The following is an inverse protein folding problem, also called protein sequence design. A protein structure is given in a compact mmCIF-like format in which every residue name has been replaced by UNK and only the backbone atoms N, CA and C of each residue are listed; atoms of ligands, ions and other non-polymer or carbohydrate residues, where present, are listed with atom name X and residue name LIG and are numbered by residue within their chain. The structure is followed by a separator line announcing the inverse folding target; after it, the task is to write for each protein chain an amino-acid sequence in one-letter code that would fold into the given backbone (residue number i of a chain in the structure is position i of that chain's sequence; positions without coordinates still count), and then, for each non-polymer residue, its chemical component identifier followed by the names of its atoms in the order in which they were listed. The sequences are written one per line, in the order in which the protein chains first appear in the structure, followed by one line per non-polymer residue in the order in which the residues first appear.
data_IF_338403582586
#
_entry.id   IF_338403582586
#
_cell.length_a   1.000
_cell.length_b   1.000
_cell.length_c   1.000
_cell.angle_alpha   90.00
_cell.angle_beta   90.00
_cell.angle_gamma   90.00
#
_symmetry.space_group_name_H-M   'P 1'
#
loop_
_entity.id
_entity.type
_entity.pdbx_description
1 polymer ?
#
# COMPACT_ATOMS: atom_id res chain seq x y z
N UNK A 1 24.15 -4.69 11.73
CA UNK A 1 23.76 -4.48 10.98
C UNK A 1 22.82 -2.99 11.25
N UNK A 2 22.32 -2.18 9.84
CA UNK A 2 20.54 -1.68 9.85
C UNK A 2 19.74 -2.43 9.75
N UNK A 3 18.45 -2.27 10.48
CA UNK A 3 17.72 -3.17 10.00
C UNK A 3 16.64 -2.69 8.60
N UNK A 4 16.55 -1.91 8.44
CA UNK A 4 16.62 -2.04 6.58
C UNK A 4 17.47 -2.83 6.01
N UNK A 5 18.64 -2.61 6.17
CA UNK A 5 19.63 -3.34 5.37
C UNK A 5 19.21 -4.76 5.59
N UNK A 6 19.00 -5.56 6.99
CA UNK A 6 18.10 -6.74 7.02
C UNK A 6 17.22 -7.33 6.45
N UNK A 7 16.02 -6.24 6.00
CA UNK A 7 15.16 -6.56 5.47
C UNK A 7 15.44 -6.26 3.98
N UNK A 8 15.95 -5.17 3.11
CA UNK A 8 16.60 -4.95 1.80
C UNK A 8 17.19 -6.79 1.60
N UNK A 9 18.10 -7.23 2.91
CA UNK A 9 18.46 -8.74 2.20
C UNK A 9 17.78 -9.64 2.19
N UNK A 10 16.90 -9.91 2.91
CA UNK A 10 15.81 -10.84 2.91
C UNK A 10 14.47 -10.80 2.00
N UNK A 11 14.42 -9.29 1.56
CA UNK A 11 13.67 -9.26 0.39
C UNK A 11 14.21 -9.46 -0.90
N UNK A 12 15.34 -9.53 -1.40
CA UNK A 12 16.11 -9.22 -2.43
C UNK A 12 16.70 -8.24 -2.78
N UNK A 13 16.42 -6.98 -2.38
CA UNK A 13 16.64 -5.75 -2.67
C UNK A 13 17.93 -5.23 -2.63
N UNK A 14 19.39 -5.87 -2.66
CA UNK A 14 20.41 -5.11 -2.00
C UNK A 14 21.22 -5.80 -3.74
N UNK A 15 21.81 -4.54 -3.97
CA UNK A 15 22.43 -4.69 -4.90
C UNK A 15 23.59 -5.37 -4.91
N UNK A 16 24.47 -6.41 -5.62
CA UNK A 16 25.40 -7.14 -5.56
C UNK A 16 26.40 -7.28 -4.66
N UNK A 17 26.89 -6.29 -4.60
CA UNK A 17 27.73 -5.81 -4.14
C UNK A 17 27.90 -5.51 -2.44
N UNK A 18 26.71 -4.88 -2.16
CA UNK A 18 26.08 -5.13 -1.00
C UNK A 18 25.15 -6.44 -0.78
N UNK A 19 24.95 -6.98 -1.33
CA UNK A 19 24.55 -8.36 -1.38
C UNK A 19 25.77 -9.38 -0.18
N UNK A 20 27.10 -9.39 -1.61
CA UNK A 20 28.20 -10.02 -0.88
C UNK A 20 28.49 -9.36 0.04
N UNK A 21 28.87 -8.32 0.22
CA UNK A 21 28.77 -8.22 1.99
C UNK A 21 28.16 -8.14 2.88
N UNK A 22 26.86 -8.32 2.43
CA UNK A 22 25.95 -8.68 3.86
C UNK A 22 26.00 -10.19 3.84
N UNK A 23 25.80 -10.92 2.92
CA UNK A 23 26.42 -12.04 3.09
C UNK A 23 27.17 -12.81 3.91
N UNK A 24 28.91 -12.04 3.81
CA UNK A 24 30.11 -12.73 4.22
C UNK A 24 29.98 -11.98 5.83
N UNK A 25 28.90 -10.95 6.05
CA UNK A 25 28.61 -10.31 7.69
C UNK A 25 27.81 -11.63 8.22
N UNK A 26 27.11 -12.01 7.86
CA UNK A 26 26.11 -13.48 8.06
C UNK A 26 26.65 -14.50 8.49
N UNK A 27 27.88 -14.68 7.97
CA UNK A 27 28.77 -15.87 7.90
C UNK A 27 29.71 -16.22 9.16
N UNK A 28 29.71 -15.05 9.79
CA UNK A 28 30.52 -14.44 10.85
C UNK A 28 29.71 -13.78 12.19
N UNK A 29 28.76 -13.19 11.97
CA UNK A 29 28.13 -12.79 13.07
C UNK A 29 26.44 -13.02 13.32
N UNK A 30 26.65 -13.89 14.40
CA UNK A 30 24.96 -14.80 14.97
C UNK A 30 24.04 -13.72 14.80
N UNK A 31 24.40 -12.45 15.72
CA UNK A 31 22.77 -12.28 16.24
C UNK A 31 22.42 -11.36 14.33
N UNK A 32 23.38 -10.91 13.36
CA UNK A 32 22.75 -10.32 12.46
C UNK A 32 21.72 -11.95 11.04
N UNK A 33 22.75 -12.76 11.44
CA UNK A 33 22.01 -14.21 11.12
C UNK A 33 20.41 -14.10 12.12
N UNK A 34 20.40 -14.46 13.13
CA UNK A 34 19.50 -14.32 13.98
C UNK A 34 17.96 -13.11 13.81
N UNK A 35 18.49 -12.03 13.28
CA UNK A 35 17.64 -10.94 12.72
C UNK A 35 16.72 -11.14 11.46
N UNK A 36 17.91 -11.68 10.58
CA UNK A 36 17.59 -12.58 9.26
C UNK A 36 16.13 -13.55 9.44
N UNK A 37 17.16 -14.49 10.35
CA UNK A 37 15.55 -15.48 10.17
C UNK A 37 14.40 -14.55 11.52
N UNK A 38 14.28 -13.99 11.87
CA UNK A 38 13.08 -13.51 12.53
C UNK A 38 12.73 -12.38 11.26
N UNK A 39 13.18 -11.48 10.54
CA UNK A 39 12.58 -11.31 9.34
C UNK A 39 12.06 -12.28 8.10
N UNK A 40 12.61 -13.35 7.68
CA UNK A 40 12.22 -14.42 6.97
C UNK A 40 10.91 -15.00 7.87
N UNK A 41 10.74 -15.45 8.60
CA UNK A 41 9.91 -15.51 9.95
C UNK A 41 8.35 -15.12 9.27
N UNK A 42 8.60 -13.18 9.80
CA UNK A 42 7.91 -12.10 9.62
C UNK A 42 7.13 -12.45 8.21
N UNK A 43 8.01 -12.48 7.35
CA UNK A 43 8.09 -12.64 5.96
C UNK A 43 7.12 -13.61 5.53
N UNK A 44 7.02 -14.85 5.84
CA UNK A 44 6.42 -16.28 6.01
C UNK A 44 5.14 -16.23 6.28
N UNK A 45 4.88 -15.55 7.85
CA UNK A 45 4.14 -15.42 8.53
C UNK A 45 2.25 -14.17 7.34
N UNK A 46 2.92 -13.31 7.59
CA UNK A 46 2.37 -12.45 6.33
C UNK A 46 1.69 -12.54 5.25
N UNK A 47 3.26 -14.18 4.30
CA UNK A 47 2.61 -14.85 2.98
C UNK A 47 1.47 -15.92 3.24
N UNK A 48 1.36 -15.74 5.20
CA UNK A 48 0.13 -17.20 5.22
C UNK A 48 -1.10 -16.56 6.02
N UNK A 49 -0.89 -15.59 6.01
CA UNK A 49 -2.06 -14.37 6.56
C UNK A 49 -3.35 -14.55 5.02
N UNK A 50 -4.28 -14.21 5.34
CA UNK A 50 -5.82 -14.46 4.81
C UNK A 50 -5.73 -13.14 3.89
N UNK A 51 -6.00 -13.85 2.42
CA UNK A 51 -5.52 -12.66 1.35
C UNK A 51 -6.09 -11.07 1.83
N UNK A 52 -6.36 -9.97 1.13
CA UNK A 52 -6.78 -9.10 1.74
C UNK A 52 -7.67 -8.81 0.32
N UNK A 53 -8.90 -9.33 0.79
CA UNK A 53 -10.02 -8.96 -0.42
C UNK A 53 -10.24 -7.25 -0.24
N UNK A 54 -10.40 -6.82 -1.33
CA UNK A 54 -10.94 -5.86 -1.98
C UNK A 54 -12.36 -5.04 -1.03
N UNK A 55 -12.68 -4.47 0.06
CA UNK A 55 -14.35 -4.64 0.62
C UNK A 55 -15.13 -4.43 -0.89
N UNK A 56 -16.34 -5.12 -1.11
CA UNK A 56 -17.06 -5.13 -1.97
C UNK A 56 -17.95 -3.30 -2.67
N UNK A 57 -18.14 -2.52 -1.27
CA UNK A 57 -18.21 -1.06 -1.65
C UNK A 57 -17.20 -0.49 -2.17
N UNK A 58 -16.06 -0.61 -1.95
CA UNK A 58 -15.15 -0.07 -2.51
C UNK A 58 -14.79 -0.56 -4.21
N UNK A 59 -15.00 -1.53 -4.28
CA UNK A 59 -15.39 -1.94 -5.46
C UNK A 59 -16.15 -1.51 -6.57
N UNK A 60 -17.74 -1.24 -6.14
CA UNK A 60 -18.23 -0.54 -6.33
C UNK A 60 -18.32 1.01 -7.19
N UNK A 61 -17.57 1.74 -6.06
CA UNK A 61 -17.37 2.94 -6.10
C UNK A 61 -16.11 3.25 -7.57
N UNK A 62 -15.22 2.44 -7.58
CA UNK A 62 -14.05 2.46 -8.31
C UNK A 62 -14.56 1.98 -9.87
N UNK A 63 -15.94 0.83 -9.70
CA UNK A 63 -16.10 0.24 -11.30
C UNK A 63 -16.97 1.56 -11.68
N UNK A 64 -17.47 3.13 -10.75
CA UNK A 64 -17.87 3.83 -11.63
C UNK A 64 -17.12 5.15 -12.34
N UNK A 65 -15.95 5.19 -11.84
CA UNK A 65 -14.79 5.78 -12.27
C UNK A 65 -14.62 6.53 -13.85
N UNK A 66 -15.24 5.51 -14.47
CA UNK A 66 -15.17 5.61 -16.24
C UNK A 66 -16.57 6.07 -16.54
N UNK A 67 -17.80 6.33 -15.74
CA UNK A 67 -18.73 7.20 -16.16
C UNK A 67 -18.83 8.37 -15.30
N UNK A 68 -17.87 8.73 -14.51
CA UNK A 68 -17.69 10.33 -13.95
C UNK A 68 -17.25 11.55 -14.88
N UNK A 69 -16.72 11.26 -15.98
CA UNK A 69 -16.49 11.50 -17.28
C UNK A 69 -17.08 12.59 -18.16
N UNK A 70 -18.64 11.75 -17.79
CA UNK A 70 -19.80 12.15 -18.99
C UNK A 70 -20.48 13.41 -18.18
N UNK A 71 -19.52 14.57 -18.33
CA UNK A 71 -20.50 15.87 -18.16
C UNK A 71 -22.02 15.85 -18.69
N UNK A 72 -22.95 15.62 -18.02
CA UNK A 72 -24.00 16.88 -18.43
C UNK A 72 -24.50 17.45 -17.26
N UNK A 73 -24.89 18.64 -17.49
CA UNK A 73 -25.47 19.77 -16.33
C UNK A 73 -26.29 19.75 -16.07
N UNK A 74 -26.90 19.03 -14.96
CA UNK A 74 -27.88 18.96 -14.40
C UNK A 74 -28.83 19.87 -13.89
N UNK A 75 -29.38 21.46 -14.43
CA UNK A 75 -29.65 22.22 -13.99
C UNK A 75 -30.83 21.66 -13.41
N UNK A 76 -31.20 22.40 -12.07
CA UNK A 76 -33.01 22.64 -11.16
C UNK A 76 -33.42 21.22 -10.47
N UNK A 77 -33.45 21.13 -9.12
CA UNK A 77 -33.80 22.08 -8.20
C UNK A 77 -33.84 21.11 -6.57
N UNK A 78 -34.29 22.06 -5.81
CA UNK A 78 -33.89 21.97 -4.06
C UNK A 78 -34.63 21.49 -3.53
N UNK A 79 -34.25 20.24 -2.58
CA UNK A 79 -34.72 20.09 -0.97
C UNK A 79 -33.58 19.69 0.38
N UNK A 80 -34.16 20.03 1.40
CA UNK A 80 -33.50 20.53 2.49
C UNK A 80 -33.33 18.94 3.49
N UNK A 81 -31.89 19.70 3.93
CA UNK A 81 -31.82 18.98 5.47
C UNK A 81 -31.16 17.49 5.10
N UNK A 82 -30.49 17.23 6.97
CA UNK A 82 -29.19 16.89 7.08
C UNK A 82 -28.79 15.29 7.48
N UNK A 83 -27.69 14.50 7.52
CA UNK A 83 -26.61 13.79 8.01
C UNK A 83 -25.85 13.26 7.18
N UNK A 84 -24.83 12.78 8.08
CA UNK A 84 -23.55 12.19 6.94
C UNK A 84 -22.79 12.63 6.65
N UNK A 85 -21.34 12.79 7.29
CA UNK A 85 -19.89 13.66 6.85
C UNK A 85 -19.83 12.52 5.61
N UNK A 86 -19.56 12.96 4.72
CA UNK A 86 -18.90 12.16 3.41
C UNK A 86 -18.58 13.21 2.50
N UNK A 87 -19.06 13.82 1.72
CA UNK A 87 -19.30 14.82 0.48
C UNK A 87 -18.58 15.82 0.52
N UNK A 88 -17.34 15.77 1.39
CA UNK A 88 -16.45 16.37 1.33
C UNK A 88 -15.04 16.34 0.46
N UNK A 89 -15.07 14.51 0.38
CA UNK A 89 -13.86 14.29 -0.24
C UNK A 89 -14.12 14.08 -2.02
N UNK A 90 -15.17 14.15 -2.22
CA UNK A 90 -15.98 13.93 -3.85
C UNK A 90 -15.43 15.31 -4.78
N UNK A 91 -15.58 16.60 -4.03
CA UNK A 91 -14.94 17.79 -4.49
C UNK A 91 -13.66 18.14 -4.58
N UNK A 92 -12.87 17.75 -3.18
CA UNK A 92 -11.45 17.66 -3.67
C UNK A 92 -10.67 16.90 -4.48
N UNK A 93 -10.82 15.63 -4.55
CA UNK A 93 -10.06 14.64 -5.62
C UNK A 93 -10.72 15.67 -7.34
N UNK A 94 -11.45 16.14 -7.53
CA UNK A 94 -11.42 16.35 -9.05
C UNK A 94 -10.69 17.38 -8.90
N UNK A 95 -10.52 18.17 -8.23
CA UNK A 95 -9.64 19.60 -8.48
C UNK A 95 -8.38 19.22 -8.59
N UNK A 96 -7.67 18.11 -7.91
CA UNK A 96 -5.96 17.52 -7.56
C UNK A 96 -5.25 16.89 -8.60
N UNK A 97 -6.49 16.31 -9.85
CA UNK A 97 -5.52 15.90 -11.14
C UNK A 97 -5.69 16.79 -11.88
N UNK A 98 -6.18 18.29 -12.10
CA UNK A 98 -6.25 18.89 -13.31
C UNK A 98 -4.63 19.92 -12.68
N UNK A 99 -3.64 19.47 -12.79
CA UNK A 99 -2.57 20.07 -12.38
C UNK A 99 -1.41 18.88 -13.26
#
# INVERSE_FOLDING_TARGET
MASEAIAAFVDGELRMSAYLRAAHHLSICAECAFEVDAQQQARRALRRSADVAMPSGLLGLLSQIPSCNSGEPADKAPFAGPTADSTVSSRLWSRRWRR
#
